data_IF_151589211106
#
_entry.id   IF_151589211106
#
_cell.length_a   1.000
_cell.length_b   1.000
_cell.length_c   1.000
_cell.angle_alpha   90.00
_cell.angle_beta   90.00
_cell.angle_gamma   90.00
#
_symmetry.space_group_name_H-M   'P 1'
#
loop_
_entity.id
_entity.type
_entity.pdbx_description
1 polymer ?
#
# COMPACT_ATOMS: atom_id res chain seq x y z
N UNK A 1 -13.44 -0.23 -14.18
CA UNK A 1 -13.80 -0.70 -13.24
C UNK A 1 -14.38 0.25 -11.75
N UNK A 2 -14.94 0.62 -10.88
CA UNK A 2 -14.73 1.35 -9.49
C UNK A 2 -15.23 0.71 -8.26
N UNK A 3 -14.78 -0.43 -8.28
CA UNK A 3 -14.94 -1.14 -6.91
C UNK A 3 -13.91 -2.00 -6.86
N UNK A 4 -13.70 -1.61 -5.32
CA UNK A 4 -12.03 -1.95 -4.58
C UNK A 4 -13.15 -3.22 -3.00
N UNK A 5 -12.76 -4.25 -3.06
CA UNK A 5 -12.59 -5.10 -1.90
C UNK A 5 -11.27 -4.94 -0.52
N UNK A 6 -12.13 -4.65 0.29
CA UNK A 6 -11.19 -5.15 1.94
C UNK A 6 -11.47 -5.60 2.54
N UNK A 7 -10.76 -6.88 3.58
CA UNK A 7 -11.13 -7.69 4.35
C UNK A 7 -10.32 -7.53 5.79
N UNK A 8 -10.66 -7.34 6.68
CA UNK A 8 -10.36 -7.49 8.07
C UNK A 8 -9.53 -8.88 8.78
N UNK A 9 -9.70 -10.03 7.78
CA UNK A 9 -9.14 -11.05 8.01
C UNK A 9 -8.36 -11.50 7.52
N UNK A 10 -7.13 -12.22 7.80
CA UNK A 10 -5.86 -13.00 7.03
C UNK A 10 -6.35 -14.33 6.38
N UNK A 11 -5.78 -15.08 6.03
CA UNK A 11 -5.87 -16.18 5.13
C UNK A 11 -6.70 -17.15 5.98
N UNK A 12 -6.07 -17.39 7.51
CA UNK A 12 -6.51 -17.88 8.75
C UNK A 12 -7.96 -17.50 9.70
N UNK A 13 -8.58 -16.84 8.79
CA UNK A 13 -9.34 -16.31 9.93
C UNK A 13 -9.19 -15.38 10.68
N UNK A 14 -7.94 -14.94 11.34
CA UNK A 14 -7.24 -14.47 12.25
C UNK A 14 -7.82 -12.69 12.16
N UNK A 15 -8.30 -11.69 12.62
CA UNK A 15 -8.05 -10.48 12.45
C UNK A 15 -6.87 -9.55 12.23
N UNK A 16 -6.94 -8.71 11.75
CA UNK A 16 -5.85 -7.95 10.82
C UNK A 16 -6.01 -7.01 11.90
N UNK A 17 -4.29 -6.61 12.05
CA UNK A 17 -3.80 -5.84 12.95
C UNK A 17 -5.31 -4.32 12.26
N UNK A 18 -5.80 -3.21 12.65
CA UNK A 18 -6.74 -1.97 12.58
C UNK A 18 -5.51 -1.56 11.50
N UNK A 19 -4.20 -0.99 11.84
CA UNK A 19 -3.12 -0.61 10.38
C UNK A 19 -3.31 -0.88 9.35
N UNK A 20 -3.00 -2.38 9.87
CA UNK A 20 -3.30 -3.51 8.47
C UNK A 20 -4.05 -2.80 7.38
N UNK A 21 -5.56 -3.59 7.98
CA UNK A 21 -6.43 -3.23 6.86
C UNK A 21 -6.93 -2.01 6.75
N UNK A 22 -6.48 -0.42 7.37
CA UNK A 22 -6.68 0.35 6.72
C UNK A 22 -5.65 0.76 5.75
N UNK A 23 -4.06 0.40 5.76
CA UNK A 23 -3.22 0.32 5.04
C UNK A 23 -3.75 -0.61 3.73
N UNK A 24 -4.14 -1.16 3.72
CA UNK A 24 -5.24 -2.50 2.71
C UNK A 24 -6.33 -1.83 2.04
N UNK A 25 -6.81 -1.67 2.53
CA UNK A 25 -7.95 -0.16 2.03
C UNK A 25 -7.61 0.98 1.17
N UNK A 26 -6.31 1.79 1.84
CA UNK A 26 -5.93 2.53 1.19
C UNK A 26 -5.12 2.51 -0.21
N UNK A 27 -4.79 0.70 -0.63
CA UNK A 27 -3.74 0.38 -1.51
C UNK A 27 -4.83 0.28 -2.47
N UNK A 28 -5.74 -0.46 -2.11
CA UNK A 28 -7.28 -0.34 -3.65
C UNK A 28 -7.87 0.62 -4.03
N UNK A 29 -8.17 1.61 -2.95
CA UNK A 29 -8.22 3.15 -3.35
C UNK A 29 -6.99 3.48 -4.42
N UNK A 30 -5.78 3.63 -3.64
CA UNK A 30 -4.66 3.58 -4.88
C UNK A 30 -4.83 3.09 -6.29
N UNK A 31 -5.44 1.98 -6.34
CA UNK A 31 -5.55 1.24 -7.47
C UNK A 31 -6.33 1.84 -8.51
N UNK A 32 -7.76 2.28 -7.81
CA UNK A 32 -8.70 2.96 -8.03
C UNK A 32 -8.33 4.28 -8.93
N UNK A 33 -7.53 5.13 -8.11
CA UNK A 33 -7.04 6.66 -8.34
C UNK A 33 -6.03 6.10 -9.49
N UNK A 34 -5.73 5.03 -9.98
CA UNK A 34 -4.48 4.86 -11.33
C UNK A 34 -3.43 4.55 -11.18
N UNK A 35 -2.98 4.33 -9.49
CA UNK A 35 -1.50 4.05 -9.26
C UNK A 35 -1.13 2.38 -9.58
N UNK A 36 0.12 2.48 -10.05
CA UNK A 36 0.15 1.05 -10.14
C UNK A 36 0.89 0.96 -8.98
N UNK A 37 2.15 -0.72 -8.99
CA UNK A 37 2.90 -0.96 -8.05
C UNK A 37 3.89 0.01 -7.87
N UNK A 38 4.72 0.10 -6.98
CA UNK A 38 5.78 0.76 -6.67
C UNK A 38 6.93 -0.38 -7.45
N UNK A 39 7.85 -0.61 -8.12
CA UNK A 39 9.12 -0.95 -8.99
C UNK A 39 9.86 -1.25 -7.04
N UNK A 40 10.59 -2.51 -7.49
CA UNK A 40 11.79 -2.75 -6.77
C UNK A 40 12.74 -2.25 -6.46
N UNK A 41 12.84 -0.84 -6.71
CA UNK A 41 13.99 -0.05 -6.62
C UNK A 41 14.18 1.04 -5.21
N UNK A 42 15.39 1.17 -5.08
CA UNK A 42 15.48 1.62 -3.36
C UNK A 42 14.86 2.98 -3.46
N UNK A 43 14.60 3.88 -4.57
CA UNK A 43 13.63 4.93 -4.90
C UNK A 43 12.48 4.85 -4.31
N UNK A 44 11.62 4.08 -4.72
CA UNK A 44 10.42 3.82 -4.70
C UNK A 44 9.69 2.08 -3.61
N UNK A 45 10.74 1.89 -3.45
CA UNK A 45 10.60 0.82 -2.32
C UNK A 45 11.56 0.32 -1.47
N UNK A 46 12.01 1.52 -0.50
CA UNK A 46 13.58 1.33 0.07
C UNK A 46 13.16 0.21 1.50
N UNK A 47 14.35 0.11 1.69
CA UNK A 47 14.28 -1.20 2.88
C UNK A 47 13.95 -0.86 3.96
N UNK A 48 13.30 -2.01 5.05
CA UNK A 48 12.94 -1.62 6.48
C UNK A 48 13.42 -0.57 6.99
N UNK A 49 14.99 -0.93 6.88
CA UNK A 49 15.93 -0.46 8.20
C UNK A 49 16.00 1.66 7.98
N UNK A 50 15.95 2.20 6.34
CA UNK A 50 15.57 3.05 5.69
C UNK A 50 14.38 4.20 5.84
N UNK A 51 13.07 3.49 6.14
CA UNK A 51 11.71 3.90 6.58
C UNK A 51 10.07 2.97 6.05
N UNK A 52 11.16 1.86 5.21
CA UNK A 52 10.22 1.03 5.01
C UNK A 52 9.36 1.56 3.45
N UNK A 53 8.62 0.27 2.97
CA UNK A 53 8.17 0.21 1.66
C UNK A 53 6.99 1.17 1.92
N UNK A 54 6.55 1.69 0.35
CA UNK A 54 5.80 2.98 -0.15
C UNK A 54 4.18 2.11 0.06
N UNK A 55 3.03 3.03 0.60
CA UNK A 55 1.91 2.57 0.27
C UNK A 55 1.09 1.06 -0.72
N UNK A 56 1.95 1.46 -2.14
CA UNK A 56 1.53 1.24 -3.30
C UNK A 56 2.77 -0.15 -3.29
N UNK A 57 3.50 -0.63 -2.56
CA UNK A 57 4.45 -1.76 -2.61
C UNK A 57 3.45 -3.09 -3.06
N UNK A 58 3.94 -3.73 -3.68
CA UNK A 58 3.23 -4.94 -4.02
C UNK A 58 2.86 -6.13 -3.04
N UNK A 59 3.30 -5.60 -1.85
CA UNK A 59 3.12 -6.60 -0.86
C UNK A 59 2.44 -5.86 0.34
N UNK A 60 1.13 -6.96 0.83
CA UNK A 60 1.04 -6.00 1.52
C UNK A 60 2.18 -5.69 3.37
N UNK A 61 1.80 -4.67 4.07
CA UNK A 61 2.77 -4.10 4.77
C UNK A 61 1.75 -4.04 6.06
N UNK A 62 2.70 -4.17 7.02
CA UNK A 62 2.06 -4.27 8.66
C UNK A 62 1.23 -2.89 9.13
N UNK A 63 2.10 -1.84 8.36
CA UNK A 63 2.10 -0.39 9.21
C UNK A 63 3.13 0.12 10.46
N UNK A 64 4.33 -0.47 10.88
CA UNK A 64 5.26 -0.50 11.45
C UNK A 64 6.10 1.35 10.92
N UNK A 65 6.62 1.20 9.93
CA UNK A 65 7.39 1.78 9.41
C UNK A 65 6.42 3.18 8.40
N UNK A 66 7.35 4.46 8.66
CA UNK A 66 6.66 6.01 8.32
C UNK A 66 6.25 5.66 6.54
N UNK A 67 6.69 4.69 6.25
CA UNK A 67 6.21 4.86 4.84
C UNK A 67 5.63 4.15 4.13
N UNK A 68 5.00 3.34 5.04
CA UNK A 68 3.80 2.63 4.67
C UNK A 68 2.76 3.17 4.62
N UNK A 69 2.17 4.57 4.98
CA UNK A 69 1.27 6.13 5.38
C UNK A 69 1.41 6.90 3.69
N UNK A 70 2.40 7.09 3.31
CA UNK A 70 2.40 8.01 2.01
C UNK A 70 3.15 7.16 0.35
N UNK A 71 2.47 8.14 -0.41
CA UNK A 71 2.65 7.54 -1.70
C UNK A 71 4.22 7.67 -2.22
N UNK A 72 4.77 6.61 -3.11
CA UNK A 72 6.08 7.20 -3.50
C UNK A 72 5.60 8.44 -4.53
N UNK A 73 7.49 8.75 -5.15
CA UNK A 73 6.97 9.87 -5.75
C UNK A 73 6.70 9.85 -7.00
N UNK A 74 6.37 8.54 -7.38
CA UNK A 74 5.78 8.50 -8.93
C UNK A 74 4.15 9.09 -8.88
N UNK A 75 3.85 10.12 -9.85
CA UNK A 75 2.09 10.50 -9.25
C UNK A 75 1.45 9.01 -10.02
N UNK A 76 0.32 9.22 -9.20
CA UNK A 76 -0.65 8.72 -9.34
C UNK A 76 -1.25 9.07 -10.58
N UNK A 77 -0.84 8.57 -11.64
CA UNK A 77 -1.64 9.05 -13.21
C UNK A 77 -2.76 9.94 -13.21
N UNK A 78 -2.54 11.36 -12.65
CA UNK A 78 -3.57 12.44 -12.96
C UNK A 78 -3.16 13.17 -14.23
N UNK A 79 -3.77 12.41 -15.15
CA UNK A 79 -4.12 13.25 -16.47
C UNK A 79 -5.35 13.42 -16.11
N UNK A 80 -5.46 14.95 -15.70
CA UNK A 80 -6.50 15.21 -16.12
C UNK A 80 -6.12 16.99 -17.39
#
# INVERSE_FOLDING_TARGET
MNTGWTTYADYSGRRLLNAMAELITAHELGHNWGAAHDPDTEECSPPAHSRGKYLMYAHSVAGFAVNNYVSSVHPMFFDF
#
